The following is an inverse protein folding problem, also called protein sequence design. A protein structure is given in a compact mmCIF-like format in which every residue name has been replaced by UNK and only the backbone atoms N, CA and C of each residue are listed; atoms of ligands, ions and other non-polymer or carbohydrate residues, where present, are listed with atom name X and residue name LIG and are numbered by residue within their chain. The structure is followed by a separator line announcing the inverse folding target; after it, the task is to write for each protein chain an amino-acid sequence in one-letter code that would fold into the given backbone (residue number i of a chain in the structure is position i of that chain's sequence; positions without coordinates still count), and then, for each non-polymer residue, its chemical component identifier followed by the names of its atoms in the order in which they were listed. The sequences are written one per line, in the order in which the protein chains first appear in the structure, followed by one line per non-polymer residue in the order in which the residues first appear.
data_IF_708527132666
#
_entry.id   IF_708527132666
#
_cell.length_a   1.000
_cell.length_b   1.000
_cell.length_c   1.000
_cell.angle_alpha   90.00
_cell.angle_beta   90.00
_cell.angle_gamma   90.00
#
_symmetry.space_group_name_H-M   'P 1'
#
loop_
_entity.id
_entity.type
_entity.pdbx_description
1 polymer ?
#
# COMPACT_ATOMS: atom_id res chain seq x y z
N UNK A 1 3.13 38.23 15.50
CA UNK A 1 3.17 36.49 15.26
C UNK A 1 2.67 36.19 14.29
N UNK A 2 1.99 35.68 13.23
CA UNK A 2 1.41 34.98 12.21
C UNK A 2 0.46 33.87 12.86
N UNK A 3 -0.89 34.06 13.02
CA UNK A 3 -1.54 32.87 13.43
C UNK A 3 -1.24 31.72 13.00
N UNK A 4 -0.96 30.43 13.73
CA UNK A 4 -0.67 28.86 13.16
C UNK A 4 -2.13 29.02 12.19
N UNK A 5 -1.47 28.48 10.89
CA UNK A 5 -2.89 28.78 9.82
C UNK A 5 -2.52 27.29 9.39
N UNK A 6 -3.69 25.96 9.30
CA UNK A 6 -3.32 24.85 8.12
C UNK A 6 -4.13 25.11 6.98
N UNK A 7 -3.79 25.16 5.92
CA UNK A 7 -3.30 25.02 4.49
C UNK A 7 -3.77 23.91 3.94
N UNK A 8 -4.71 23.27 3.49
CA UNK A 8 -5.67 22.42 2.73
C UNK A 8 -5.45 22.82 1.17
N UNK A 9 -5.51 22.34 0.24
CA UNK A 9 -5.27 22.19 -1.12
C UNK A 9 -6.69 21.82 -1.53
N UNK A 10 -7.87 22.50 -1.99
CA UNK A 10 -8.76 22.12 -2.09
C UNK A 10 -9.60 21.67 -3.52
N UNK A 11 -9.13 20.63 -4.19
CA UNK A 11 -9.31 20.59 -5.72
C UNK A 11 -10.51 20.14 -5.89
N UNK A 12 -11.40 21.37 -6.51
CA UNK A 12 -12.74 21.14 -6.96
C UNK A 12 -12.60 21.95 -7.96
N UNK A 13 -12.68 21.36 -9.18
CA UNK A 13 -12.80 21.71 -10.38
C UNK A 13 -12.13 22.89 -11.22
N UNK A 14 -10.96 22.87 -12.09
CA UNK A 14 -10.15 23.59 -12.34
C UNK A 14 -10.61 25.26 -13.14
N UNK A 15 -10.94 25.68 -12.63
CA UNK A 15 -11.41 27.34 -13.66
C UNK A 15 -10.55 27.91 -14.03
N UNK A 16 -10.22 27.66 -15.66
CA UNK A 16 -9.34 28.21 -16.10
C UNK A 16 -9.81 29.73 -16.68
N UNK A 17 -9.83 30.35 -15.51
CA UNK A 17 -9.54 32.42 -16.37
C UNK A 17 -9.16 32.57 -17.20
N UNK A 18 -8.96 33.33 -17.95
CA UNK A 18 -8.39 33.50 -19.65
C UNK A 18 -7.03 34.33 -19.15
N UNK A 19 -6.39 33.46 -19.77
CA UNK A 19 -5.09 34.12 -20.03
C UNK A 19 -3.57 33.54 -18.50
N UNK A 20 -4.33 33.46 -17.77
CA UNK A 20 -3.48 33.85 -16.80
C UNK A 20 -3.37 32.33 -15.66
N UNK A 21 -2.68 32.83 -14.71
CA UNK A 21 -1.84 31.55 -13.48
C UNK A 21 -3.40 31.06 -13.36
N UNK A 22 -2.93 28.83 -13.24
CA UNK A 22 -4.58 28.34 -12.39
C UNK A 22 -4.43 28.56 -11.63
N UNK A 23 -6.24 29.45 -10.92
CA UNK A 23 -6.19 28.82 -9.49
C UNK A 23 -7.13 27.62 -8.79
N UNK A 24 -6.34 27.88 -8.19
CA UNK A 24 -6.38 26.02 -7.09
C UNK A 24 -7.39 27.05 -5.67
N UNK A 25 -8.18 26.11 -5.49
CA UNK A 25 -9.32 26.33 -4.29
C UNK A 25 -8.43 25.62 -3.22
N UNK A 26 -8.48 26.73 -1.71
CA UNK A 26 -7.55 26.20 -0.84
C UNK A 26 -8.27 26.49 0.37
N UNK A 27 -8.58 25.00 1.27
CA UNK A 27 -8.80 25.92 2.95
C UNK A 27 -7.46 26.19 3.94
N UNK A 28 -8.26 27.16 4.46
CA UNK A 28 -7.70 27.48 5.47
C UNK A 28 -8.28 27.82 7.22
N UNK A 29 -7.44 27.06 7.71
CA UNK A 29 -8.02 26.75 9.22
C UNK A 29 -7.26 27.62 9.73
N UNK A 30 -7.92 28.40 10.60
CA UNK A 30 -6.71 29.25 11.54
C UNK A 30 -6.87 27.96 13.05
N UNK A 31 -5.97 28.77 14.35
CA UNK A 31 -5.92 28.47 15.73
C UNK A 31 -7.49 27.92 16.35
N UNK A 32 -8.38 29.05 16.03
CA UNK A 32 -10.19 28.69 16.37
C UNK A 32 -11.01 27.76 15.34
N UNK A 33 -10.17 26.73 14.37
CA UNK A 33 -11.12 26.06 13.20
C UNK A 33 -11.89 26.50 12.72
N UNK A 34 -11.70 28.30 12.42
CA UNK A 34 -12.45 28.57 11.09
C UNK A 34 -11.95 28.45 10.51
N UNK A 35 -12.98 28.56 8.81
CA UNK A 35 -12.76 27.42 7.82
C UNK A 35 -12.53 29.22 6.87
N UNK A 36 -11.62 29.47 5.87
CA UNK A 36 -11.82 30.09 5.00
C UNK A 36 -11.11 29.50 3.79
N UNK A 37 -12.34 29.30 3.18
CA UNK A 37 -11.94 28.70 1.70
C UNK A 37 -11.30 30.00 0.80
N UNK A 38 -10.55 29.80 0.17
CA UNK A 38 -9.64 31.06 -0.96
C UNK A 38 -9.50 29.84 -2.47
N UNK A 39 -10.29 30.85 -2.94
CA UNK A 39 -9.81 31.16 -4.75
C UNK A 39 -8.46 32.13 -5.19
N UNK A 40 -7.16 31.05 -4.85
CA UNK A 40 -6.02 31.73 -5.56
C UNK A 40 -4.96 31.22 -6.13
N UNK A 41 -4.59 31.64 -6.71
CA UNK A 41 -3.12 30.85 -7.55
C UNK A 41 -2.22 30.52 -6.73
N UNK A 42 -1.12 29.68 -7.05
CA UNK A 42 -0.16 29.73 -6.57
C UNK A 42 0.48 30.64 -5.51
N UNK A 43 0.87 31.50 -6.12
CA UNK A 43 1.85 32.66 -5.82
C UNK A 43 1.91 33.37 -4.86
N UNK A 44 0.17 33.49 -4.83
CA UNK A 44 -0.86 33.86 -3.66
C UNK A 44 -0.36 33.50 -2.68
N UNK A 45 -0.67 32.03 -2.28
CA UNK A 45 -0.45 30.87 -1.36
C UNK A 45 1.40 30.83 -0.61
N UNK A 46 2.00 30.96 -1.63
CA UNK A 46 3.66 30.83 -1.53
C UNK A 46 4.00 32.14 -0.63
N UNK A 47 3.32 33.28 -1.03
CA UNK A 47 3.70 34.61 -0.62
C UNK A 47 2.99 34.80 1.09
N UNK A 48 1.37 33.71 1.06
CA UNK A 48 1.35 34.14 2.34
C UNK A 48 1.31 32.95 3.16
N UNK A 49 2.23 31.90 3.26
CA UNK A 49 2.77 30.49 4.03
C UNK A 49 3.92 31.27 4.26
N UNK A 50 4.51 32.26 3.45
CA UNK A 50 6.15 32.22 3.58
C UNK A 50 6.90 31.35 2.81
N UNK A 51 6.37 29.72 1.79
CA UNK A 51 7.20 29.15 2.14
C UNK A 51 7.85 29.19 0.33
N UNK A 52 8.59 28.23 0.03
CA UNK A 52 9.59 28.31 -1.22
C UNK A 52 9.02 27.63 -2.38
N UNK A 53 8.63 27.85 -3.66
CA UNK A 53 7.89 27.53 -4.68
C UNK A 53 8.14 26.40 -4.95
N UNK A 54 9.58 25.60 -4.39
CA UNK A 54 9.60 24.20 -4.32
C UNK A 54 8.87 23.35 -3.48
N UNK A 55 9.27 23.94 -2.36
CA UNK A 55 8.18 23.18 -1.25
C UNK A 55 6.86 23.17 -1.36
N UNK A 56 6.26 23.68 -2.10
CA UNK A 56 4.99 24.22 -2.53
C UNK A 56 4.29 23.04 -3.80
N UNK A 57 5.27 22.68 -4.74
CA UNK A 57 5.19 21.94 -6.12
C UNK A 57 4.92 20.08 -5.31
N UNK A 58 5.47 20.27 -3.94
CA UNK A 58 5.59 18.82 -3.52
C UNK A 58 3.60 18.23 -2.77
N UNK A 59 3.21 19.58 -2.93
CA UNK A 59 1.34 19.51 -2.70
C UNK A 59 0.95 19.31 -4.10
N UNK A 60 1.49 19.72 -5.20
CA UNK A 60 1.05 19.48 -6.80
C UNK A 60 0.50 18.26 -7.04
N UNK A 61 -0.81 18.19 -6.99
CA UNK A 61 -1.29 16.32 -7.20
C UNK A 61 -1.61 15.79 -8.92
N UNK A 62 -0.73 16.79 -9.57
CA UNK A 62 0.12 16.29 -10.96
C UNK A 62 1.23 15.66 -10.79
N UNK A 63 2.02 16.17 -10.15
CA UNK A 63 3.36 15.73 -9.94
C UNK A 63 3.09 14.67 -8.64
N UNK A 64 3.03 13.51 -8.45
CA UNK A 64 2.88 11.89 -7.59
C UNK A 64 4.31 12.00 -6.90
N UNK A 65 4.33 12.76 -6.28
CA UNK A 65 5.55 12.85 -5.46
C UNK A 65 5.06 12.17 -3.42
N UNK A 66 6.54 11.06 -3.20
CA UNK A 66 6.32 10.31 -2.10
C UNK A 66 5.42 11.05 -1.07
N UNK A 67 5.20 10.42 0.16
CA UNK A 67 4.86 10.59 1.33
C UNK A 67 5.89 11.47 2.10
N UNK A 68 5.87 12.84 2.07
CA UNK A 68 6.79 14.06 2.76
C UNK A 68 6.50 14.64 3.58
N UNK A 69 6.83 15.03 5.22
CA UNK A 69 6.96 15.48 6.26
C UNK A 69 7.88 17.02 6.16
N UNK A 70 7.81 17.97 6.19
CA UNK A 70 8.78 19.25 5.82
C UNK A 70 8.50 19.91 6.78
N UNK A 71 9.35 20.30 7.89
CA UNK A 71 9.15 21.67 8.89
C UNK A 71 10.24 22.44 7.92
N UNK A 72 9.70 23.56 7.98
CA UNK A 72 9.90 25.38 7.43
C UNK A 72 9.69 26.17 8.81
N UNK A 73 10.63 27.02 8.53
CA UNK A 73 10.66 27.83 9.27
C UNK A 73 9.06 28.85 9.23
N UNK A 74 8.33 28.69 10.87
CA UNK A 74 6.72 28.85 10.49
C UNK A 74 5.88 28.37 9.51
N UNK A 75 6.10 26.99 9.15
CA UNK A 75 5.22 26.24 8.83
C UNK A 75 5.59 24.91 8.21
N UNK A 76 4.49 24.20 8.68
CA UNK A 76 4.93 22.33 8.50
C UNK A 76 4.07 21.63 6.89
N UNK A 77 4.38 21.51 5.96
CA UNK A 77 4.21 20.59 4.57
C UNK A 77 3.99 18.87 5.16
N UNK A 78 2.76 18.85 4.64
CA UNK A 78 2.68 17.58 4.89
C UNK A 78 1.84 16.68 3.26
N UNK A 79 2.53 16.13 3.05
CA UNK A 79 2.27 14.99 1.57
C UNK A 79 2.07 13.88 2.16
N UNK A 80 0.28 13.43 2.70
CA UNK A 80 0.60 12.16 2.83
C UNK A 80 -0.66 11.41 1.75
N UNK A 81 0.01 11.50 0.31
CA UNK A 81 -0.63 10.96 -0.70
C UNK A 81 -2.31 10.70 -1.11
N UNK A 82 -2.94 11.04 -0.02
CA UNK A 82 -4.73 10.73 0.11
C UNK A 82 -5.47 11.30 0.78
N UNK A 83 -4.79 12.45 1.52
CA UNK A 83 -5.36 13.33 2.41
C UNK A 83 -5.50 14.49 2.22
N UNK A 84 -4.96 14.84 0.70
CA UNK A 84 -4.80 16.26 0.59
C UNK A 84 -4.85 16.68 -0.92
N UNK A 85 -5.57 15.59 -1.90
CA UNK A 85 -5.87 15.76 -3.24
C UNK A 85 -7.38 15.90 -3.59
N UNK A 86 -8.08 15.82 -2.48
CA UNK A 86 -9.73 16.45 -2.23
C UNK A 86 -9.87 16.62 -1.10
N UNK A 87 -10.69 17.43 -0.36
CA UNK A 87 -11.03 18.17 0.56
C UNK A 87 -12.56 17.56 0.35
N UNK A 88 -13.21 17.22 -0.76
CA UNK A 88 -14.44 16.83 -0.89
C UNK A 88 -14.20 15.54 -1.26
N UNK A 89 -13.47 14.65 -1.43
CA UNK A 89 -13.13 13.76 -1.38
C UNK A 89 -14.17 12.53 -0.02
N UNK A 90 -14.80 11.63 0.02
CA UNK A 90 -15.51 10.50 0.70
C UNK A 90 -14.70 10.09 1.90
N UNK A 91 -13.37 10.21 1.47
CA UNK A 91 -11.91 9.72 2.17
C UNK A 91 -11.58 11.21 2.85
N UNK A 92 -11.60 12.18 2.45
CA UNK A 92 -11.13 13.07 3.04
C UNK A 92 -12.08 14.09 4.02
N UNK A 93 -13.59 13.72 3.82
CA UNK A 93 -14.51 14.87 4.62
C UNK A 93 -14.03 14.64 6.17
N UNK A 94 -14.11 13.07 6.68
CA UNK A 94 -13.79 12.80 8.11
C UNK A 94 -13.03 12.99 8.85
N UNK A 95 -11.91 13.64 8.14
CA UNK A 95 -10.69 14.17 8.89
C UNK A 95 -10.61 15.71 8.82
N UNK A 96 -11.02 16.67 7.78
CA UNK A 96 -11.85 17.58 7.66
C UNK A 96 -13.01 17.83 9.20
N UNK A 97 -13.75 17.10 9.27
CA UNK A 97 -14.60 16.89 10.23
C UNK A 97 -13.97 16.80 11.63
N UNK A 98 -12.49 15.40 11.79
CA UNK A 98 -12.27 15.52 13.18
C UNK A 98 -10.98 16.34 13.56
N UNK A 99 -10.72 17.35 12.54
CA UNK A 99 -9.94 18.50 13.09
C UNK A 99 -10.83 19.31 13.49
N UNK A 100 -11.70 19.85 12.82
CA UNK A 100 -12.78 20.88 13.54
C UNK A 100 -12.99 20.29 14.51
N UNK A 101 -13.84 19.11 14.80
CA UNK A 101 -14.08 18.27 16.07
C UNK A 101 -13.39 18.47 17.46
N UNK A 102 -11.83 18.45 16.93
CA UNK A 102 -10.75 18.28 17.85
C UNK A 102 -10.26 19.95 18.13
N UNK A 103 -10.94 20.66 17.02
CA UNK A 103 -9.99 22.46 17.52
C UNK A 103 -11.39 23.11 18.22
N UNK A 104 -12.67 23.02 18.10
CA UNK A 104 -13.91 23.57 18.88
C UNK A 104 -13.73 23.26 20.28
N UNK A 105 -13.81 22.33 21.19
CA UNK A 105 -13.49 22.30 22.43
C UNK A 105 -12.54 23.19 22.91
N UNK A 106 -11.21 23.65 22.73
CA UNK A 106 -10.76 24.16 23.11
C UNK A 106 -10.90 25.32 23.28
N UNK A 107 -11.80 26.34 22.56
CA UNK A 107 -12.43 27.41 22.71
C UNK A 107 -13.85 27.91 23.73
N UNK A 108 -14.31 26.76 23.59
CA UNK A 108 -14.88 26.66 24.58
C UNK A 108 -14.62 26.99 25.89
N UNK A 109 -13.45 26.11 26.70
CA UNK A 109 -12.87 26.20 27.43
C UNK A 109 -12.20 27.49 28.25
N UNK A 110 -11.34 28.40 26.53
CA UNK A 110 -11.24 29.27 26.76
C UNK A 110 -12.11 30.15 27.32
N UNK A 111 -12.84 30.46 26.26
CA UNK A 111 -13.67 31.41 26.51
C UNK A 111 -15.08 31.37 27.79
N UNK A 112 -14.65 29.93 28.82
CA UNK A 112 -15.95 29.81 30.09
C UNK A 112 -14.86 30.30 30.81
N UNK A 113 -13.68 30.83 30.87
CA UNK A 113 -12.38 31.12 31.95
C UNK A 113 -12.18 32.28 31.96
N UNK A 114 -13.19 33.02 31.56
CA UNK A 114 -13.12 34.68 31.50
C UNK A 114 -12.94 35.46 32.98
N UNK A 115 -11.55 35.07 33.98
CA UNK A 115 -11.32 35.62 34.80
C UNK A 115 -10.15 35.80 34.45
N UNK A 116 -9.79 37.14 34.95
CA UNK A 116 -8.26 37.56 34.87
C UNK A 116 -7.43 37.20 35.48
N UNK A 117 -6.91 35.93 36.18
CA UNK A 117 -5.64 35.08 36.29
C UNK A 117 -5.49 34.65 35.10
N UNK A 118 -3.79 35.21 34.61
CA UNK A 118 -2.85 34.77 34.13
C UNK A 118 -2.48 33.61 34.17
N UNK A 119 -3.06 32.73 34.34
CA UNK A 119 -2.70 30.74 34.90
C UNK A 119 -2.62 30.98 32.89
N UNK A 120 -1.58 30.89 32.42
CA UNK A 120 -0.74 30.73 30.92
C UNK A 120 -1.02 28.98 31.41
N UNK A 121 -1.78 28.64 31.21
CA UNK A 121 -1.69 27.09 31.27
C UNK A 121 -0.63 26.02 30.52
N UNK A 122 0.46 25.50 31.55
CA UNK A 122 1.38 24.45 30.49
C UNK A 122 0.65 23.37 29.94
N UNK A 123 -0.48 23.32 30.12
CA UNK A 123 -0.98 22.01 29.40
C UNK A 123 -2.07 22.28 28.01
N UNK A 124 -1.38 23.38 27.19
CA UNK A 124 -2.59 23.86 25.89
C UNK A 124 -1.23 23.15 24.64
N UNK A 125 -1.83 21.92 24.72
CA UNK A 125 -1.11 20.76 23.72
C UNK A 125 -0.93 21.64 22.03
N UNK A 126 0.24 22.21 21.78
CA UNK A 126 0.41 22.75 20.70
C UNK A 126 -0.19 22.93 19.31
N UNK A 127 -1.10 23.85 18.53
CA UNK A 127 -2.18 24.13 17.21
C UNK A 127 -1.38 22.85 16.30
N UNK A 128 -0.13 23.02 16.37
CA UNK A 128 0.72 22.43 15.14
C UNK A 128 0.79 20.90 15.50
N UNK A 129 0.67 20.03 16.68
CA UNK A 129 0.80 19.04 16.78
C UNK A 129 -0.41 18.16 17.20
N UNK A 130 -1.79 18.75 17.52
CA UNK A 130 -2.87 18.91 16.76
C UNK A 130 -3.04 18.47 15.30
N UNK A 131 -2.87 19.27 14.85
CA UNK A 131 -3.06 19.17 13.38
C UNK A 131 -2.21 18.06 12.80
N UNK A 132 -0.76 17.87 13.28
CA UNK A 132 0.26 16.49 12.70
C UNK A 132 -0.91 15.54 13.58
N UNK A 133 -0.94 15.19 14.35
CA UNK A 133 -1.79 13.74 15.38
C UNK A 133 -2.85 13.66 14.49
N UNK A 134 -3.58 14.27 14.08
CA UNK A 134 -4.73 14.16 13.26
C UNK A 134 -4.58 13.82 11.50
N UNK A 135 -3.73 14.34 11.49
CA UNK A 135 -3.54 14.08 9.53
C UNK A 135 -2.52 12.49 9.87
N UNK A 136 -1.68 12.26 10.92
CA UNK A 136 -1.05 11.34 11.12
C UNK A 136 -2.08 9.93 11.62
N UNK A 137 -3.03 10.12 12.08
CA UNK A 137 -4.15 9.28 13.04
C UNK A 137 -4.97 8.75 11.74
N UNK A 138 -5.41 9.59 11.12
CA UNK A 138 -6.30 9.66 9.85
C UNK A 138 -5.46 8.50 8.61
N UNK A 139 -4.14 9.14 7.92
CA UNK A 139 -3.74 7.85 7.62
C UNK A 139 -3.17 6.50 7.77
N UNK A 140 -2.89 6.54 9.24
CA UNK A 140 -2.78 5.70 10.06
C UNK A 140 -3.77 4.54 9.56
N UNK A 141 -5.08 5.19 10.37
CA UNK A 141 -6.37 4.28 10.16
C UNK A 141 -6.76 4.35 8.87
N UNK A 142 -6.47 4.87 7.65
CA UNK A 142 -6.80 4.95 6.29
C UNK A 142 -6.06 3.94 6.10
N UNK A 143 -4.58 3.30 6.13
CA UNK A 143 -3.69 2.38 5.51
C UNK A 143 -4.28 1.38 6.27
N UNK A 144 -4.47 0.86 7.71
CA UNK A 144 -5.05 -0.02 8.30
C UNK A 144 -6.37 -0.67 8.27
N UNK A 145 -7.28 0.63 7.49
CA UNK A 145 -8.80 0.25 7.18
C UNK A 145 -8.47 -0.90 5.67
N UNK A 146 -7.75 0.15 4.58
CA UNK A 146 -7.49 -1.00 3.41
C UNK A 146 -6.13 -2.18 3.38
N UNK A 147 -5.72 -2.49 4.98
CA UNK A 147 -5.23 -3.79 4.75
C UNK A 147 -5.84 -4.91 5.06
N UNK A 148 -7.08 -3.87 6.42
CA UNK A 148 -8.00 -5.63 6.64
C UNK A 148 -9.19 -5.84 5.53
N UNK A 149 -9.55 -4.64 4.22
CA UNK A 149 -10.38 -5.68 3.57
C UNK A 149 -9.64 -6.03 2.78
N UNK A 150 -7.99 -6.11 2.42
CA UNK A 150 -7.63 -6.54 1.46
C UNK A 150 -7.27 -8.04 2.14
N UNK A 151 -6.88 -7.86 3.66
CA UNK A 151 -7.03 -9.49 4.65
C UNK A 151 -7.93 -10.16 4.32
N UNK A 152 -8.93 -9.88 4.29
CA UNK A 152 -10.61 -10.00 4.38
C UNK A 152 -10.63 -10.92 2.45
N UNK A 153 -10.53 -10.27 1.50
CA UNK A 153 -10.57 -11.04 0.02
C UNK A 153 -9.09 -11.95 0.36
N UNK A 154 -8.17 -12.20 0.85
CA UNK A 154 -7.05 -12.55 0.11
C UNK A 154 -7.21 -13.83 1.17
N UNK A 155 -7.62 -14.04 2.19
CA UNK A 155 -7.74 -15.04 2.80
C UNK A 155 -9.00 -16.54 2.07
N UNK A 156 -9.71 -15.85 1.48
CA UNK A 156 -10.75 -16.94 1.06
C UNK A 156 -10.10 -16.81 -0.40
N UNK A 157 -9.44 -16.01 -1.40
CA UNK A 157 -9.25 -16.39 -2.49
C UNK A 157 -7.89 -16.97 -2.41
N UNK A 158 -7.01 -17.26 -1.23
CA UNK A 158 -6.12 -18.58 -1.29
C UNK A 158 -6.48 -19.89 -0.94
N UNK A 159 -7.50 -19.96 -0.24
CA UNK A 159 -8.36 -21.21 0.15
C UNK A 159 -9.00 -21.73 -1.42
N UNK A 160 -9.85 -20.90 -1.66
CA UNK A 160 -10.06 -21.53 -3.26
C UNK A 160 -9.47 -21.41 -4.14
N UNK A 161 -7.98 -20.88 -4.37
CA UNK A 161 -7.00 -21.70 -4.95
C UNK A 161 -6.50 -22.66 -4.77
N UNK A 162 -6.19 -23.34 -3.52
CA UNK A 162 -5.88 -23.90 -2.87
C UNK A 162 -6.52 -25.44 -2.79
N UNK A 163 -7.85 -24.75 -3.11
CA UNK A 163 -9.09 -26.46 -3.34
C UNK A 163 -9.22 -26.57 -4.96
N UNK A 164 -9.44 -25.48 -5.48
CA UNK A 164 -9.37 -25.70 -7.19
C UNK A 164 -8.14 -25.09 -7.86
N UNK A 165 -7.09 -25.49 -8.23
CA UNK A 165 -6.22 -24.63 -9.29
C UNK A 165 -7.01 -24.41 -10.75
N UNK A 166 -7.54 -23.03 -10.68
CA UNK A 166 -8.27 -22.55 -12.12
C UNK A 166 -7.60 -21.21 -12.32
N UNK A 167 -7.48 -21.08 -13.79
CA UNK A 167 -7.17 -19.66 -14.36
C UNK A 167 -7.32 -18.62 -13.68
N UNK A 168 -9.35 -18.60 -13.02
CA UNK A 168 -10.24 -17.69 -12.66
C UNK A 168 -9.23 -17.38 -11.17
N UNK A 169 -9.08 -18.31 -10.51
CA UNK A 169 -8.31 -18.45 -8.73
C UNK A 169 -7.21 -17.64 -9.07
N UNK A 170 -6.07 -18.23 -9.62
CA UNK A 170 -5.05 -17.83 -10.17
C UNK A 170 -4.71 -16.34 -10.41
N UNK A 171 -5.46 -15.90 -11.27
CA UNK A 171 -6.03 -14.13 -11.68
C UNK A 171 -6.66 -13.52 -10.03
N UNK A 172 -7.47 -13.87 -9.41
CA UNK A 172 -7.61 -13.23 -8.52
C UNK A 172 -6.93 -12.97 -7.47
N UNK A 173 -5.70 -14.26 -7.11
CA UNK A 173 -4.80 -14.21 -6.21
C UNK A 173 -3.86 -13.51 -6.84
N UNK A 174 -3.20 -13.31 -7.86
CA UNK A 174 -2.59 -12.24 -8.49
C UNK A 174 -2.57 -10.69 -8.46
N UNK A 175 -4.37 -10.54 -8.96
CA UNK A 175 -4.64 -9.05 -8.43
C UNK A 175 -4.16 -8.79 -6.84
N UNK A 176 -5.37 -9.47 -6.47
CA UNK A 176 -4.25 -9.19 -4.42
C UNK A 176 -3.02 -8.93 -4.35
N UNK A 177 -1.82 -9.62 -4.98
CA UNK A 177 -0.84 -9.75 -5.00
C UNK A 177 0.11 -8.38 -5.13
N UNK A 178 -0.54 -7.98 -6.56
CA UNK A 178 -0.22 -6.45 -6.96
C UNK A 178 -0.86 -5.52 -6.20
N UNK A 179 -2.32 -5.78 -5.43
CA UNK A 179 -2.53 -4.53 -4.86
C UNK A 179 -2.00 -4.60 -3.19
N UNK A 180 -1.90 -5.51 -2.42
CA UNK A 180 -1.14 -6.20 -1.44
C UNK A 180 0.36 -5.20 -1.68
N UNK A 181 1.15 -5.57 -3.09
CA UNK A 181 2.52 -4.83 -3.24
C UNK A 181 2.61 -3.49 -3.59
N UNK A 182 1.44 -3.22 -3.69
CA UNK A 182 1.15 -1.38 -4.07
C UNK A 182 0.53 -0.90 -2.63
N UNK A 183 0.18 -1.52 -1.91
CA UNK A 183 -0.16 -0.78 -0.40
C UNK A 183 1.29 -0.96 0.50
N UNK A 184 1.86 -2.11 0.24
CA UNK A 184 2.85 -2.39 1.25
C UNK A 184 4.28 -1.29 1.06
N UNK A 185 4.40 -0.68 -0.64
CA UNK A 185 5.31 0.15 -1.12
C UNK A 185 5.00 1.28 -0.17
N UNK A 186 3.45 2.11 -0.65
CA UNK A 186 3.35 3.01 0.12
C UNK A 186 3.28 3.13 2.00
N UNK A 187 2.97 1.94 2.40
CA UNK A 187 3.21 2.01 4.02
C UNK A 187 4.12 2.07 4.23
N UNK A 188 5.65 1.58 3.30
CA UNK A 188 7.07 1.57 3.43
C UNK A 188 7.30 3.38 3.37
N UNK A 189 7.07 3.62 2.22
CA UNK A 189 7.62 4.88 2.26
C UNK A 189 7.10 5.78 3.40
N UNK A 190 5.98 6.09 3.76
CA UNK A 190 5.61 6.73 4.71
C UNK A 190 6.45 6.53 5.89
N UNK A 191 6.59 4.79 6.59
CA UNK A 191 7.42 4.66 7.30
C UNK A 191 9.14 5.17 7.58
N UNK A 192 9.82 5.12 6.14
CA UNK A 192 11.09 5.61 5.82
C UNK A 192 10.92 7.12 6.14
N UNK A 193 9.77 7.76 5.67
CA UNK A 193 10.19 9.50 5.74
C UNK A 193 9.70 10.03 7.49
N UNK A 194 9.04 9.07 8.20
CA UNK A 194 8.63 9.33 9.87
C UNK A 194 9.88 8.61 10.44
N UNK A 195 10.72 7.79 10.38
CA UNK A 195 11.68 7.22 10.40
C UNK A 195 12.91 8.24 10.52
N UNK A 196 13.09 8.89 9.10
CA UNK A 196 14.37 9.97 8.96
C UNK A 196 13.87 11.41 9.74
N UNK A 197 12.54 11.90 9.97
CA UNK A 197 12.14 12.44 10.61
C UNK A 197 12.52 12.43 12.18
N UNK A 198 12.29 11.06 12.49
CA UNK A 198 12.60 11.03 13.88
C UNK A 198 14.09 10.85 14.44
N UNK A 199 15.11 10.84 13.21
CA UNK A 199 16.28 10.33 13.40
C UNK A 199 17.26 11.81 13.37
N UNK A 200 16.34 13.26 12.87
CA UNK A 200 17.17 13.82 12.89
C UNK A 200 16.25 15.27 14.24
N UNK A 201 16.84 15.44 15.26
CA UNK A 201 16.70 16.42 16.58
C UNK A 201 16.29 17.84 15.72
N UNK A 202 16.91 18.14 14.98
CA UNK A 202 16.95 19.31 14.08
C UNK A 202 15.63 19.38 13.47
N UNK A 203 14.99 18.71 12.81
CA UNK A 203 13.80 18.50 11.81
C UNK A 203 12.59 18.78 12.63
N UNK A 204 12.65 17.86 13.84
CA UNK A 204 11.48 17.67 14.86
C UNK A 204 11.57 18.89 15.43
N UNK A 205 13.14 19.88 16.32
CA UNK A 205 12.67 20.89 16.45
C UNK A 205 11.78 22.26 15.62
N UNK A 206 12.01 21.85 14.37
CA UNK A 206 11.38 22.85 13.74
C UNK A 206 9.96 23.05 13.10
N UNK A 207 9.45 21.12 14.21
CA UNK A 207 7.97 21.18 14.17
C UNK A 207 7.75 22.10 15.18
N UNK A 208 7.97 23.02 16.04
CA UNK A 208 7.63 23.47 17.05
C UNK A 208 7.38 24.91 16.80
N UNK A 209 6.25 25.65 15.62
CA UNK A 209 6.08 26.42 15.37
C UNK A 209 6.10 27.87 16.39
N UNK A 210 4.84 27.28 17.38
CA UNK A 210 4.73 28.21 18.81
C UNK A 210 5.73 27.89 19.62
N UNK A 211 7.03 27.48 19.91
CA UNK A 211 8.19 27.51 21.09
C UNK A 211 9.02 28.67 20.02
N UNK A 212 8.79 28.63 18.58
CA UNK A 212 10.30 29.02 18.06
C UNK A 212 10.28 30.41 18.55
N UNK A 213 9.77 31.29 19.18
CA UNK A 213 9.67 32.78 19.70
C UNK A 213 10.68 32.88 21.29
N UNK A 214 10.64 31.57 21.74
CA UNK A 214 11.42 31.72 23.32
C UNK A 214 13.01 31.24 23.18
N UNK A 215 14.10 31.81 22.64
CA UNK A 215 15.50 31.06 23.33
C UNK A 215 15.74 30.65 24.39
N UNK A 216 15.53 29.52 24.83
CA UNK A 216 15.43 28.59 26.00
C UNK A 216 15.13 27.73 26.49
N UNK A 217 15.33 26.83 25.60
CA UNK A 217 15.99 25.08 25.80
C UNK A 217 16.04 24.70 24.39
N UNK A 218 17.32 23.97 24.50
CA UNK A 218 17.87 23.53 23.78
C UNK A 218 17.68 21.65 23.63
N UNK A 219 16.65 21.21 23.17
CA UNK A 219 16.46 19.83 22.66
C UNK A 219 15.49 19.02 23.62
N UNK A 220 14.31 19.70 24.28
CA UNK A 220 13.51 18.85 24.77
C UNK A 220 12.40 18.93 23.95
N UNK A 221 12.76 17.70 23.14
CA UNK A 221 11.82 17.21 21.48
C UNK A 221 10.79 16.19 21.91
N UNK A 222 10.75 15.55 23.09
CA UNK A 222 10.38 14.47 23.40
C UNK A 222 8.48 14.82 23.91
N UNK A 223 8.01 15.34 23.84
CA UNK A 223 6.51 15.44 22.80
C UNK A 223 6.75 15.27 21.90
N UNK A 224 7.10 15.41 21.07
CA UNK A 224 6.77 15.46 19.47
C UNK A 224 7.46 13.93 19.01
N UNK A 225 8.62 13.75 19.74
CA UNK A 225 8.81 12.32 19.50
C UNK A 225 7.84 11.11 19.90
N UNK A 226 7.73 11.38 20.82
CA UNK A 226 6.26 10.21 21.41
C UNK A 226 5.20 10.31 20.70
N UNK A 227 5.32 11.37 20.29
CA UNK A 227 4.19 11.57 19.20
C UNK A 227 4.47 10.92 17.98
N UNK A 228 5.65 11.28 17.56
CA UNK A 228 5.54 9.98 15.69
C UNK A 228 6.50 9.03 16.14
N UNK A 229 6.79 8.76 17.18
CA UNK A 229 7.45 7.08 17.45
C UNK A 229 5.84 6.25 17.62
N UNK A 230 4.68 7.15 18.25
CA UNK A 230 3.48 6.20 18.44
C UNK A 230 2.98 5.71 17.26
N UNK A 231 3.12 7.17 16.44
CA UNK A 231 2.55 6.37 15.12
C UNK A 231 3.76 5.88 13.86
N UNK A 232 4.68 6.45 14.04
CA UNK A 232 5.59 5.37 13.24
C UNK A 232 5.70 3.65 13.99
N UNK A 233 5.27 3.08 15.18
CA UNK A 233 4.95 2.29 15.64
C UNK A 233 3.61 1.38 14.60
N UNK A 234 2.70 2.34 15.04
CA UNK A 234 1.29 1.73 14.13
C UNK A 234 1.43 1.47 12.74
N UNK A 235 2.46 2.70 12.49
CA UNK A 235 2.59 2.05 10.66
C UNK A 235 3.77 0.89 10.34
N UNK A 236 4.52 0.68 11.04
CA UNK A 236 5.81 -0.71 11.59
C UNK A 236 4.43 -1.45 11.54
N UNK A 237 3.61 -1.81 12.43
CA UNK A 237 2.33 -2.44 12.53
C UNK A 237 1.96 -3.18 11.32
N UNK A 238 1.48 -2.29 10.90
CA UNK A 238 0.76 -2.68 9.45
C UNK A 238 1.40 -2.99 8.09
N UNK A 239 2.72 -2.60 8.07
CA UNK A 239 3.87 -3.06 7.19
C UNK A 239 4.15 -4.59 7.86
N UNK A 240 4.50 -4.63 8.54
CA UNK A 240 4.31 -6.34 9.23
C UNK A 240 3.29 -6.86 8.62
N UNK A 241 2.07 -6.51 8.99
CA UNK A 241 0.78 -7.32 8.50
C UNK A 241 0.98 -7.64 7.53
N UNK A 242 1.20 -6.33 6.47
CA UNK A 242 0.89 -6.25 5.18
C UNK A 242 2.06 -7.51 4.84
N UNK A 243 3.50 -7.59 5.29
CA UNK A 243 4.75 -8.15 4.93
C UNK A 243 4.13 -9.98 4.75
N UNK A 244 3.03 -10.29 6.00
CA UNK A 244 3.09 -10.93 6.86
C UNK A 244 1.92 -11.92 5.27
N UNK A 245 1.01 -10.79 5.22
CA UNK A 245 0.06 -11.22 4.11
C UNK A 245 0.77 -11.58 2.32
N UNK A 246 2.09 -11.15 2.54
CA UNK A 246 2.45 -11.58 1.07
C UNK A 246 3.68 -12.56 1.22
N UNK A 247 3.77 -13.46 2.75
CA UNK A 247 4.46 -14.49 2.28
C UNK A 247 3.39 -15.16 2.38
N UNK A 248 1.91 -15.35 2.52
CA UNK A 248 0.83 -16.19 2.30
C UNK A 248 0.49 -16.18 1.43
N UNK A 249 0.43 -15.71 0.20
CA UNK A 249 -0.19 -15.27 -0.82
C UNK A 249 1.43 -16.21 -1.24
N UNK A 250 2.78 -16.00 -1.45
CA UNK A 250 3.50 -16.40 -1.65
C UNK A 250 4.16 -17.70 -1.65
N UNK A 251 3.45 -18.63 -0.46
CA UNK A 251 3.45 -19.33 -0.25
C UNK A 251 2.61 -20.37 -0.97
N UNK A 252 1.36 -20.13 -1.16
CA UNK A 252 0.31 -20.68 -1.72
C UNK A 252 0.75 -20.58 -3.21
N UNK A 253 1.44 -19.24 -3.76
CA UNK A 253 1.92 -19.38 -5.18
C UNK A 253 2.65 -20.95 -5.41
N UNK A 254 4.11 -21.04 -4.20
CA UNK A 254 4.99 -21.86 -4.29
C UNK A 254 3.95 -23.44 -4.17
N UNK A 255 3.38 -23.74 -3.63
CA UNK A 255 2.43 -24.63 -3.29
C UNK A 255 1.77 -25.58 -4.66
N UNK A 256 1.46 -24.23 -5.22
CA UNK A 256 0.53 -24.38 -6.65
C UNK A 256 1.74 -24.63 -8.17
N UNK A 257 2.99 -24.23 -8.09
CA UNK A 257 3.85 -24.38 -8.42
C UNK A 257 4.59 -26.40 -8.55
N UNK A 258 4.32 -26.60 -6.78
CA UNK A 258 4.55 -27.79 -6.76
C UNK A 258 3.70 -29.02 -7.08
N UNK A 259 2.35 -28.51 -6.90
CA UNK A 259 1.16 -29.30 -7.47
C UNK A 259 1.25 -30.01 -8.96
N UNK A 260 1.19 -28.52 -10.09
CA UNK A 260 1.37 -28.89 -11.61
C UNK A 260 3.05 -29.24 -11.60
N UNK A 261 3.85 -29.15 -10.82
CA UNK A 261 5.09 -29.85 -11.14
C UNK A 261 5.13 -31.34 -11.10
N UNK A 262 4.12 -31.88 -10.21
CA UNK A 262 3.34 -33.41 -9.68
C UNK A 262 2.53 -34.12 -10.42
N UNK A 263 1.67 -33.09 -11.14
CA UNK A 263 0.69 -33.53 -11.98
C UNK A 263 1.57 -33.62 -13.63
N UNK A 264 2.29 -32.74 -13.91
CA UNK A 264 3.05 -32.89 -15.06
C UNK A 264 3.91 -34.22 -15.11
N UNK A 265 4.80 -34.47 -13.95
CA UNK A 265 5.53 -35.51 -13.90
C UNK A 265 4.65 -36.93 -14.12
N UNK A 266 3.24 -36.83 -13.31
CA UNK A 266 2.73 -38.36 -13.67
C UNK A 266 2.02 -38.32 -15.22
N UNK A 267 1.69 -37.46 -15.73
CA UNK A 267 1.85 -37.64 -17.17
C UNK A 267 2.92 -38.13 -17.76
N UNK A 268 3.92 -37.08 -17.23
CA UNK A 268 5.43 -38.11 -18.11
C UNK A 268 5.51 -39.83 -17.77
N UNK A 269 5.41 -39.94 -16.90
CA UNK A 269 4.95 -41.52 -15.99
C UNK A 269 4.49 -42.18 -16.76
N UNK A 270 2.86 -41.84 -17.17
CA UNK A 270 2.27 -42.60 -17.87
C UNK A 270 2.45 -42.44 -19.47
N UNK A 271 3.12 -41.46 -19.76
CA UNK A 271 3.15 -41.76 -21.54
C UNK A 271 4.66 -42.45 -21.50
N UNK A 272 5.40 -42.49 -20.32
CA UNK A 272 6.76 -43.55 -20.47
C UNK A 272 6.31 -44.89 -20.63
N UNK A 273 4.97 -45.30 -19.53
CA UNK A 273 4.32 -46.62 -19.73
C UNK A 273 3.72 -46.86 -21.01
N UNK A 274 2.68 -45.84 -21.52
CA UNK A 274 2.76 -46.30 -22.71
C UNK A 274 3.56 -46.71 -23.78
N UNK A 275 4.71 -45.83 -23.76
CA UNK A 275 4.87 -45.95 -25.19
C UNK A 275 6.18 -47.05 -24.81
N UNK A 276 6.53 -47.66 -23.59
CA UNK A 276 6.67 -48.92 -23.03
C UNK A 276 6.21 -50.23 -23.99
N UNK A 277 4.71 -49.73 -23.34
CA UNK A 277 4.24 -51.12 -23.78
C UNK A 277 3.32 -51.06 -25.81
N UNK A 278 3.93 -49.79 -26.12
CA UNK A 278 3.90 -49.49 -27.37
C UNK A 278 4.87 -50.55 -28.10
N UNK A 279 6.21 -50.24 -27.38
CA UNK A 279 7.01 -51.01 -27.83
C UNK A 279 7.17 -52.60 -28.05
N UNK A 280 6.76 -52.54 -27.19
CA UNK A 280 6.24 -54.35 -26.54
C UNK A 280 5.36 -55.16 -27.80
N UNK A 281 4.27 -54.13 -28.15
CA UNK A 281 3.26 -54.24 -29.19
C UNK A 281 3.98 -54.25 -30.78
N UNK A 282 4.83 -53.39 -30.85
CA UNK A 282 5.68 -53.45 -32.13
C UNK A 282 6.76 -54.85 -32.18
N UNK A 283 7.36 -54.75 -31.20
CA UNK A 283 8.02 -56.32 -31.32
C UNK A 283 7.02 -57.49 -31.34
N UNK A 284 6.15 -57.31 -31.30
CA UNK A 284 5.10 -58.71 -31.23
C UNK A 284 4.33 -58.65 -32.37
N UNK A 285 4.12 -57.67 -32.92
CA UNK A 285 3.84 -56.89 -34.10
C UNK A 285 4.46 -57.44 -35.14
N UNK A 286 5.84 -57.23 -34.88
CA UNK A 286 6.88 -57.12 -36.40
C UNK A 286 7.34 -58.99 -36.13
N UNK A 287 7.06 -59.70 -35.04
CA UNK A 287 7.51 -60.70 -35.42
C UNK A 287 6.25 -61.79 -35.74
N UNK A 288 4.95 -61.34 -35.45
CA UNK A 288 3.76 -62.11 -35.79
C UNK A 288 3.75 -61.56 -37.88
N UNK A 289 4.28 -60.09 -37.64
CA UNK A 289 3.99 -59.96 -39.66
C UNK A 289 4.62 -60.98 -40.09
N UNK A 290 6.06 -61.31 -39.62
CA UNK A 290 7.33 -62.25 -40.28
C UNK A 290 6.93 -63.26 -40.42
N UNK A 291 5.78 -64.03 -39.65
CA UNK A 291 5.43 -65.23 -39.81
C UNK A 291 4.08 -65.16 -40.60
N UNK A 292 3.12 -64.02 -40.57
CA UNK A 292 2.40 -63.87 -41.42
C UNK A 292 2.14 -63.84 -43.05
N UNK A 293 4.15 -63.96 -43.47
CA UNK A 293 4.44 -63.43 -45.24
C UNK A 293 4.09 -64.96 -45.71
N UNK A 294 3.29 -64.91 -46.83
CA UNK A 294 3.43 -66.24 -47.95
C UNK A 294 4.10 -66.17 -48.45
N UNK A 295 5.74 -66.39 -48.10
CA UNK A 295 6.69 -66.69 -48.77
C UNK A 295 7.64 -68.31 -48.51
N UNK A 296 7.80 -68.82 -49.48
CA UNK A 296 8.02 -70.72 -49.34
C UNK A 296 9.62 -70.58 -48.27
N UNK A 297 9.67 -70.91 -47.42
CA UNK A 297 10.17 -71.42 -46.09
C UNK A 297 10.42 -72.39 -45.73
N UNK A 298 11.83 -73.08 -45.94
CA UNK A 298 11.90 -74.55 -45.35
C UNK A 298 11.33 -75.14 -43.91
N UNK A 299 10.69 -74.04 -43.02
CA UNK A 299 10.72 -74.14 -41.81
C UNK A 299 8.95 -74.56 -41.47
N UNK A 300 7.96 -74.47 -42.68
CA UNK A 300 6.88 -74.54 -42.55
C UNK A 300 6.36 -75.92 -42.73
N UNK A 301 7.38 -76.69 -43.32
CA UNK A 301 6.76 -78.02 -43.65
C UNK A 301 8.23 -79.16 -42.45
N UNK A 302 7.13 -79.77 -41.43
CA UNK A 302 7.29 -80.78 -40.15
C UNK A 302 7.29 -79.71 -39.14
N UNK A 303 7.02 -78.38 -39.17
CA UNK A 303 7.50 -77.48 -37.57
C UNK A 303 6.22 -77.68 -37.41
N UNK A 304 5.21 -78.08 -36.51
CA UNK A 304 4.18 -77.68 -35.81
C UNK A 304 4.01 -77.09 -34.87
N UNK A 305 5.36 -77.16 -34.24
CA UNK A 305 5.73 -76.59 -32.63
C UNK A 305 6.48 -74.91 -32.80
N UNK A 306 6.93 -74.52 -33.95
CA UNK A 306 6.90 -73.07 -33.93
C UNK A 306 5.88 -72.05 -33.97
N UNK A 307 5.17 -72.53 -34.22
CA UNK A 307 3.83 -71.41 -33.38
C UNK A 307 3.05 -71.53 -32.60
N UNK A 308 3.93 -72.63 -31.58
CA UNK A 308 3.35 -72.25 -29.85
C UNK A 308 4.23 -71.58 -29.74
N UNK A 309 5.84 -71.77 -30.41
CA UNK A 309 6.97 -71.05 -29.56
C UNK A 309 6.59 -69.16 -29.78
N UNK A 310 6.16 -69.16 -30.97
CA UNK A 310 5.89 -67.47 -31.74
C UNK A 310 4.85 -67.25 -30.36
N UNK A 311 3.86 -67.92 -30.68
CA UNK A 311 2.59 -67.62 -29.65
C UNK A 311 2.83 -67.49 -27.96
N UNK A 312 4.12 -68.02 -27.89
CA UNK A 312 4.41 -67.97 -25.99
C UNK A 312 5.46 -66.83 -26.24
N UNK A 313 6.12 -66.45 -27.24
CA UNK A 313 7.43 -64.97 -27.23
C UNK A 313 6.76 -63.69 -27.49
N UNK A 314 5.54 -63.89 -28.17
CA UNK A 314 4.64 -62.78 -28.39
C UNK A 314 3.41 -62.57 -26.77
#
# INVERSE_FOLDING_TARGET
MLDPLLVVPAFGGMKKKGGGSQSHRWIVLDSTGQEIVLDVDKYAIMHRVQIHARDLRILDPLLSYPPTILARHGAIILNLEVLLRNPLDENVVPIVEELRRRLKPQIDHREANGDGSSHIGEDDYPFEFQVLEVALESICSFLSARTIELETDVYPSLDRLSSKICSSNLERVRKSKSEMAQLTARVQKLRDELGQLLHEDGDMAELYLSRAAMPGDENDVDEVEMLLETYYMQIDDTLNKLTTLGKHIDNANAYVRIKLDKDRNRLIQLDLILNTGNLCLDISSLVAGIFGMNIPYTWNTNHGYMFKWVSMLC
#
